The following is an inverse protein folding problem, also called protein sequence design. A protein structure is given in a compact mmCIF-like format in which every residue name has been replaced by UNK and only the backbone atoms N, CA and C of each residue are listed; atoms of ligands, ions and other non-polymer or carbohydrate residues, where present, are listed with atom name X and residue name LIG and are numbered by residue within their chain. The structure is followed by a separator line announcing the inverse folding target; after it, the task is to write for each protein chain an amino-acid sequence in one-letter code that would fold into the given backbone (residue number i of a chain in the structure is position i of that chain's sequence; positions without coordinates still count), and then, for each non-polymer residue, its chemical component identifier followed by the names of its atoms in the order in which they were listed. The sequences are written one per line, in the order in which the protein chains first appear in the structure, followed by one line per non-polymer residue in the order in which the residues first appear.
data_IF_486585479400
#
_entry.id   IF_486585479400
#
_cell.length_a   1.000
_cell.length_b   1.000
_cell.length_c   1.000
_cell.angle_alpha   90.00
_cell.angle_beta   90.00
_cell.angle_gamma   90.00
#
_symmetry.space_group_name_H-M   'P 1'
#
loop_
_entity.id
_entity.type
_entity.pdbx_description
1 polymer ?
#
# COMPACT_ATOMS: atom_id res chain seq x y z
N UNK A 1 -8.65 27.56 -5.56
CA UNK A 1 -7.38 27.86 -5.80
C UNK A 1 -5.62 27.10 -5.48
N UNK A 2 -5.47 28.19 -4.47
CA UNK A 2 -3.74 28.02 -4.04
C UNK A 2 -3.66 26.81 -3.02
N UNK A 3 -4.73 26.51 -2.53
CA UNK A 3 -4.57 25.39 -1.46
C UNK A 3 -4.73 23.92 -2.19
N UNK A 4 -5.58 23.84 -3.24
CA UNK A 4 -5.70 22.83 -4.06
C UNK A 4 -4.25 22.78 -5.04
N UNK A 5 -3.53 23.61 -5.92
CA UNK A 5 -2.26 23.54 -6.17
C UNK A 5 -1.24 22.86 -5.31
N UNK A 6 -1.09 24.20 -3.83
CA UNK A 6 -0.42 23.10 -3.22
C UNK A 6 -0.86 21.61 -2.51
N UNK A 7 -1.36 20.91 -2.49
CA UNK A 7 -1.99 19.57 -2.29
C UNK A 7 -1.48 18.72 -3.60
N UNK A 8 -2.08 19.29 -4.56
CA UNK A 8 -1.11 18.67 -5.92
C UNK A 8 0.14 18.62 -5.93
N UNK A 9 0.91 19.44 -5.39
CA UNK A 9 2.68 19.76 -5.04
C UNK A 9 2.80 18.57 -4.76
N UNK A 10 2.42 18.41 -3.32
CA UNK A 10 2.50 17.27 -1.83
C UNK A 10 1.88 15.76 -2.91
N UNK A 11 1.01 15.80 -3.68
CA UNK A 11 0.76 14.71 -3.79
C UNK A 11 1.46 13.73 -5.12
N UNK A 12 2.39 14.95 -5.82
CA UNK A 12 3.34 14.65 -7.02
C UNK A 12 4.36 14.26 -6.22
N UNK A 13 5.10 14.89 -4.94
CA UNK A 13 5.72 14.29 -4.09
C UNK A 13 5.87 12.88 -3.58
N UNK A 14 5.10 12.92 -2.97
CA UNK A 14 4.53 11.26 -2.05
C UNK A 14 4.67 10.63 -3.56
N UNK A 15 3.91 11.00 -4.32
CA UNK A 15 3.82 10.01 -5.92
C UNK A 15 5.48 9.28 -6.00
N UNK A 16 5.99 10.57 -6.35
CA UNK A 16 7.41 10.21 -6.80
C UNK A 16 8.31 9.46 -5.66
N UNK A 17 8.17 9.65 -4.61
CA UNK A 17 8.94 9.18 -3.27
C UNK A 17 8.41 7.51 -3.01
N UNK A 18 7.15 7.08 -3.82
CA UNK A 18 6.35 5.77 -3.65
C UNK A 18 7.21 4.65 -4.90
N UNK A 19 6.87 5.62 -5.80
CA UNK A 19 7.31 4.75 -7.13
C UNK A 19 9.08 3.85 -6.60
N UNK A 20 10.18 4.22 -6.20
CA UNK A 20 11.38 3.48 -6.18
C UNK A 20 10.75 2.34 -5.36
N UNK A 21 10.70 2.72 -3.82
CA UNK A 21 9.90 1.12 -3.16
C UNK A 21 9.18 0.62 -3.51
N UNK A 22 8.29 1.17 -4.51
CA UNK A 22 6.68 0.42 -4.88
C UNK A 22 7.86 -1.09 -6.09
N UNK A 23 8.65 -0.26 -6.97
CA UNK A 23 9.24 -0.93 -7.74
C UNK A 23 10.21 -2.25 -7.04
N UNK A 24 10.38 -2.04 -6.33
CA UNK A 24 11.65 -3.04 -5.54
C UNK A 24 10.63 -4.00 -5.01
N UNK A 25 9.46 -3.90 -4.40
CA UNK A 25 9.00 -4.91 -4.21
C UNK A 25 8.32 -5.97 -5.24
N UNK A 26 7.81 -4.93 -6.14
CA UNK A 26 7.28 -5.84 -7.87
C UNK A 26 8.80 -6.57 -8.19
N UNK A 27 9.89 -6.27 -8.32
CA UNK A 27 10.83 -6.83 -8.08
C UNK A 27 11.39 -7.82 -7.25
N UNK A 28 11.29 -7.72 -6.14
CA UNK A 28 11.20 -9.27 -5.14
C UNK A 28 10.26 -10.62 -5.56
N UNK A 29 9.03 -9.89 -5.49
CA UNK A 29 8.20 -10.44 -6.00
C UNK A 29 8.38 -11.73 -7.31
N UNK A 30 8.95 -10.51 -8.40
CA UNK A 30 9.07 -11.16 -9.16
C UNK A 30 9.96 -12.28 -9.83
N UNK A 31 11.26 -12.73 -8.52
CA UNK A 31 12.50 -13.12 -8.25
C UNK A 31 11.95 -14.20 -7.46
N UNK A 32 10.71 -13.93 -6.58
CA UNK A 32 9.81 -15.45 -5.84
C UNK A 32 9.25 -15.92 -6.98
N UNK A 33 8.81 -15.54 -7.63
CA UNK A 33 7.34 -16.41 -8.71
C UNK A 33 9.02 -16.92 -9.19
N UNK A 34 10.03 -16.86 -9.91
CA UNK A 34 10.91 -17.48 -10.66
C UNK A 34 11.64 -18.43 -9.72
N UNK A 35 11.67 -19.10 -8.76
CA UNK A 35 12.61 -19.31 -7.65
C UNK A 35 11.55 -20.47 -6.77
N UNK A 36 10.00 -20.03 -6.80
CA UNK A 36 9.19 -20.94 -6.31
C UNK A 36 8.33 -21.14 -7.47
N UNK A 37 7.63 -20.88 -8.73
CA UNK A 37 6.99 -20.92 -9.13
C UNK A 37 5.96 -20.00 -9.22
N UNK A 38 4.66 -19.99 -9.76
CA UNK A 38 3.63 -19.16 -9.73
C UNK A 38 2.57 -20.00 -8.67
N UNK A 39 2.36 -21.10 -8.64
CA UNK A 39 1.47 -22.15 -8.05
C UNK A 39 1.59 -22.11 -6.38
N UNK A 40 2.71 -22.25 -6.25
CA UNK A 40 3.38 -22.51 -4.66
C UNK A 40 3.16 -20.93 -4.01
N UNK A 41 3.33 -19.79 -4.71
CA UNK A 41 3.54 -18.14 -4.31
C UNK A 41 1.60 -17.91 -4.16
N UNK A 42 1.23 -18.39 -5.07
CA UNK A 42 -0.41 -18.62 -4.96
C UNK A 42 -1.16 -19.03 -3.54
N UNK A 43 -0.73 -20.55 -3.47
CA UNK A 43 -1.32 -21.16 -2.44
C UNK A 43 -0.62 -20.42 -1.12
N UNK A 44 0.50 -20.25 -1.06
CA UNK A 44 0.85 -19.62 0.04
C UNK A 44 0.49 -18.36 0.35
N UNK A 45 0.14 -17.33 -0.56
CA UNK A 45 -0.73 -16.63 -0.47
C UNK A 45 -2.11 -16.51 0.12
N UNK A 46 -2.98 -17.43 -0.53
CA UNK A 46 -4.60 -17.98 -0.30
C UNK A 46 -4.63 -18.67 1.28
N UNK A 47 -3.24 -19.39 1.82
CA UNK A 47 -3.57 -19.65 3.47
C UNK A 47 -3.16 -18.46 4.11
N UNK A 48 -2.31 -17.19 3.50
CA UNK A 48 -2.04 -16.64 4.65
C UNK A 48 -3.12 -15.68 5.39
N UNK A 49 -3.23 -15.25 6.30
CA UNK A 49 -4.05 -14.59 6.96
C UNK A 49 -3.98 -12.97 6.66
N UNK A 50 -4.99 -11.69 6.26
CA UNK A 50 -4.50 -10.51 6.33
C UNK A 50 -4.10 -10.09 7.76
N UNK A 51 -2.96 -9.48 6.97
CA UNK A 51 -1.92 -9.09 8.32
C UNK A 51 -2.24 -7.47 8.20
N UNK A 52 -3.02 -6.46 7.75
CA UNK A 52 -3.07 -5.51 7.72
C UNK A 52 -4.50 -5.05 7.64
N UNK A 53 -5.65 -4.47 8.49
CA UNK A 53 -6.99 -3.78 8.67
C UNK A 53 -6.51 -2.50 8.33
N UNK A 54 -7.36 -2.21 7.27
CA UNK A 54 -7.90 -0.94 6.84
C UNK A 54 -8.93 -0.51 7.31
N UNK A 55 -9.05 0.69 8.15
CA UNK A 55 -10.44 1.15 8.36
C UNK A 55 -10.14 2.61 7.96
N UNK A 56 -11.70 2.83 6.61
CA UNK A 56 -12.28 3.99 6.23
C UNK A 56 -12.90 4.52 7.16
N UNK A 57 -12.23 6.00 7.51
CA UNK A 57 -13.30 6.67 8.26
C UNK A 57 -13.71 8.22 7.44
N UNK A 58 -14.66 8.88 7.41
CA UNK A 58 -15.17 10.28 7.12
C UNK A 58 -14.86 11.28 7.62
N UNK A 59 -14.37 12.13 7.55
CA UNK A 59 -14.10 13.67 7.67
C UNK A 59 -14.56 14.48 6.92
N UNK A 60 -15.19 15.64 7.53
CA UNK A 60 -15.73 16.19 6.74
C UNK A 60 -14.71 17.97 6.65
N UNK A 61 -14.79 18.48 6.02
CA UNK A 61 -13.80 19.43 5.92
C UNK A 61 -14.75 20.67 4.56
N UNK A 62 -14.53 21.49 5.37
CA UNK A 62 -15.22 22.53 4.04
C UNK A 62 -16.95 22.05 3.52
N UNK A 63 -17.64 21.35 4.57
CA UNK A 63 -18.59 20.59 3.99
C UNK A 63 -18.54 19.57 3.24
N UNK A 64 -17.13 19.10 2.18
CA UNK A 64 -16.64 17.83 1.79
C UNK A 64 -16.84 16.67 2.53
N UNK A 65 -17.38 15.76 2.58
CA UNK A 65 -16.99 14.23 2.96
C UNK A 65 -15.88 13.85 2.52
N UNK A 66 -14.52 13.69 2.99
CA UNK A 66 -12.95 13.33 2.65
C UNK A 66 -12.70 11.68 3.32
N UNK A 67 -12.62 10.89 2.69
CA UNK A 67 -12.53 9.87 3.43
C UNK A 67 -10.96 9.52 3.71
N UNK A 68 -10.71 9.16 4.96
CA UNK A 68 -9.50 9.22 5.78
C UNK A 68 -9.02 7.89 6.20
N UNK A 69 -7.88 6.98 5.92
CA UNK A 69 -7.81 5.83 5.63
C UNK A 69 -6.56 5.34 6.86
N UNK A 70 -7.37 5.20 8.11
CA UNK A 70 -6.39 4.66 9.47
C UNK A 70 -6.14 3.50 9.24
N UNK A 71 -4.65 2.94 9.17
CA UNK A 71 -4.00 1.79 9.22
C UNK A 71 -3.57 1.18 10.28
N UNK A 72 -4.98 -0.32 11.14
CA UNK A 72 -4.43 -0.37 12.68
C UNK A 72 -3.35 -1.75 11.39
N UNK A 73 -2.38 -1.17 11.73
CA UNK A 73 -1.16 -2.55 11.40
C UNK A 73 -1.43 -3.37 12.59
N UNK A 74 -1.40 -4.61 12.81
CA UNK A 74 -0.90 -5.40 13.45
C UNK A 74 0.14 -6.49 13.30
N UNK A 75 1.14 -5.88 13.98
CA UNK A 75 2.55 -7.05 14.27
C UNK A 75 2.40 -8.54 13.55
N UNK A 76 1.79 -8.79 12.45
CA UNK A 76 1.52 -10.63 12.29
C UNK A 76 2.83 -11.07 12.22
N UNK A 77 2.95 -11.78 13.06
CA UNK A 77 4.49 -12.91 12.59
C UNK A 77 4.38 -13.37 11.16
N UNK A 78 5.21 -13.39 10.72
CA UNK A 78 5.54 -14.48 9.17
C UNK A 78 5.01 -15.93 9.59
N UNK A 79 3.35 -16.09 9.14
CA UNK A 79 3.10 -16.84 9.22
C UNK A 79 3.02 -18.82 8.76
N UNK A 80 3.79 -18.47 7.77
CA UNK A 80 4.23 -18.97 6.69
C UNK A 80 6.00 -19.96 7.24
N UNK A 81 5.59 -21.57 6.23
CA UNK A 81 6.89 -22.17 6.94
C UNK A 81 8.19 -22.09 6.36
N UNK A 82 9.04 -21.59 6.74
CA UNK A 82 10.73 -21.24 6.73
C UNK A 82 10.99 -22.15 6.31
N UNK A 83 11.15 -23.56 5.50
CA UNK A 83 11.24 -24.95 4.86
C UNK A 83 10.63 -24.68 3.49
N UNK A 84 9.60 -23.98 3.20
CA UNK A 84 8.98 -23.64 1.88
C UNK A 84 9.12 -22.13 1.22
N UNK A 85 9.93 -21.49 1.74
CA UNK A 85 9.75 -20.49 1.56
C UNK A 85 11.15 -20.11 0.67
N UNK A 86 11.12 -19.28 -0.25
CA UNK A 86 12.68 -18.54 -0.39
C UNK A 86 12.91 -17.41 0.42
N UNK A 87 14.11 -16.82 0.12
CA UNK A 87 14.50 -15.48 1.18
C UNK A 87 14.15 -14.37 0.02
N UNK A 88 13.66 -14.11 -1.67
CA UNK A 88 13.01 -13.43 -2.29
C UNK A 88 12.17 -13.37 -1.70
N UNK A 89 10.70 -14.29 -1.27
CA UNK A 89 9.21 -13.96 -0.91
C UNK A 89 9.58 -13.32 0.36
N UNK A 90 10.66 -13.30 1.41
CA UNK A 90 10.09 -12.90 2.93
C UNK A 90 10.53 -11.31 2.22
N UNK A 91 11.31 -11.23 1.74
CA UNK A 91 12.52 -9.50 0.67
C UNK A 91 10.53 -9.08 0.37
N UNK A 92 9.65 -9.83 -0.36
CA UNK A 92 8.65 -9.21 -0.74
C UNK A 92 7.62 -9.08 0.22
N UNK A 93 7.40 -9.66 0.68
CA UNK A 93 6.26 -9.19 1.67
C UNK A 93 6.65 -8.32 2.68
N UNK A 94 8.02 -8.25 3.23
CA UNK A 94 8.83 -7.12 3.96
C UNK A 94 8.36 -5.93 3.00
N UNK A 95 8.92 -5.97 2.04
CA UNK A 95 8.57 -4.75 0.89
C UNK A 95 7.23 -3.82 1.12
N UNK A 96 6.64 -5.06 0.56
CA UNK A 96 4.85 -4.63 0.76
C UNK A 96 4.23 -4.20 2.00
N UNK A 97 5.09 -4.77 3.22
CA UNK A 97 4.10 -4.71 4.42
C UNK A 97 4.77 -3.31 4.72
N UNK A 98 5.89 -2.52 4.67
CA UNK A 98 6.53 -1.02 4.30
C UNK A 98 5.75 -0.12 3.81
N UNK A 99 5.35 -0.56 2.05
CA UNK A 99 4.66 0.10 1.38
C UNK A 99 3.26 0.64 1.22
N UNK A 100 2.31 -0.13 2.26
CA UNK A 100 1.36 -0.04 1.81
C UNK A 100 0.94 0.82 3.01
N UNK A 101 1.18 0.90 4.11
CA UNK A 101 1.64 2.66 5.05
C UNK A 101 1.19 3.60 4.16
N UNK A 102 2.47 4.06 3.20
CA UNK A 102 2.67 4.89 2.26
C UNK A 102 1.52 4.87 1.21
N UNK A 103 1.07 3.84 0.43
CA UNK A 103 0.02 3.80 -0.16
C UNK A 103 -1.02 4.18 -0.12
N UNK A 104 -1.79 3.96 1.12
CA UNK A 104 -2.91 4.40 2.02
C UNK A 104 -3.03 6.12 1.86
N UNK A 105 -1.82 6.43 2.29
CA UNK A 105 -1.56 8.15 2.44
C UNK A 105 -1.62 8.25 1.22
N UNK A 106 -0.68 7.85 0.11
CA UNK A 106 -1.10 8.75 -1.25
C UNK A 106 -2.44 8.97 -1.87
N UNK A 107 -3.00 7.60 -1.30
CA UNK A 107 -4.67 7.43 -2.09
C UNK A 107 -5.49 8.27 -0.98
N UNK A 108 -5.38 8.58 0.18
CA UNK A 108 -5.86 9.97 0.94
C UNK A 108 -6.32 10.87 -0.09
N UNK A 109 -4.72 11.38 0.06
CA UNK A 109 -4.05 12.72 -0.56
C UNK A 109 -4.91 12.93 -1.96
N UNK A 110 -4.67 11.98 -3.35
CA UNK A 110 -5.59 11.86 -4.02
C UNK A 110 -7.18 12.07 -3.85
N UNK A 111 -7.79 11.13 -3.21
CA UNK A 111 -8.98 11.26 -3.14
C UNK A 111 -9.90 12.28 -2.34
N UNK A 112 -9.14 13.06 -2.06
CA UNK A 112 -9.32 14.56 -1.44
C UNK A 112 -8.90 15.06 -2.55
N UNK A 113 -8.17 15.12 -3.02
CA UNK A 113 -7.77 15.93 -4.57
C UNK A 113 -9.62 15.85 -5.73
N UNK A 114 -9.36 14.17 -6.10
CA UNK A 114 -10.82 13.88 -6.50
C UNK A 114 -11.84 14.73 -6.40
N UNK A 115 -12.55 15.15 -4.69
CA UNK A 115 -13.31 15.03 -3.84
C UNK A 115 -13.71 16.39 -4.15
N UNK A 116 -12.56 17.42 -3.92
CA UNK A 116 -12.53 19.03 -3.95
C UNK A 116 -12.27 19.64 -5.66
N UNK A 117 -11.96 18.31 -6.57
CA UNK A 117 -12.52 18.56 -7.81
C UNK A 117 -14.03 18.46 -8.67
N UNK A 118 -14.21 17.77 -8.03
CA UNK A 118 -15.67 17.10 -8.07
C UNK A 118 -16.54 18.30 -7.69
N UNK A 119 -17.00 18.95 -6.57
CA UNK A 119 -17.32 19.71 -5.84
C UNK A 119 -17.39 21.39 -6.38
N UNK A 120 -16.51 21.68 -7.75
CA UNK A 120 -15.88 22.57 -8.10
C UNK A 120 -16.28 22.85 -9.16
#
# INVERSE_FOLDING_TARGET
MRRLNDLVEVAETEREKMEQPLRRAYMSLFKAYAEMGSVKVEAIAATTPPSIEVKVSEKTILGIRIPTLEIASTKIPLNYGLLDTASSFDEAVRNFREIIATLCKVAEIENTIFRLAEEL
#
